data_IF_198880341157
#
_entry.id   IF_198880341157
#
_cell.length_a   1.000
_cell.length_b   1.000
_cell.length_c   1.000
_cell.angle_alpha   90.00
_cell.angle_beta   90.00
_cell.angle_gamma   90.00
#
_symmetry.space_group_name_H-M   'P 1'
#
loop_
_entity.id
_entity.type
_entity.pdbx_description
1 polymer ?
#
# COMPACT_ATOMS: atom_id res chain seq x y z
N UNK A 1 -27.82 4.37 38.37
CA UNK A 1 -26.72 4.40 37.72
C UNK A 1 -25.19 3.73 37.74
N UNK A 2 -25.08 2.63 37.00
CA UNK A 2 -23.76 1.83 37.39
C UNK A 2 -22.43 2.89 36.67
N UNK A 3 -21.88 3.34 37.47
CA UNK A 3 -20.66 3.85 37.11
C UNK A 3 -19.54 3.05 36.18
N UNK A 4 -19.77 3.53 34.83
CA UNK A 4 -18.50 3.10 34.28
C UNK A 4 -17.23 2.64 34.44
N UNK A 5 -17.22 1.32 34.93
CA UNK A 5 -15.57 1.56 35.50
C UNK A 5 -14.33 1.82 34.17
N UNK A 6 -13.57 2.74 34.43
CA UNK A 6 -12.51 2.88 33.57
C UNK A 6 -11.74 1.88 32.53
N UNK A 7 -11.26 1.49 31.34
CA UNK A 7 -11.14 0.79 30.69
C UNK A 7 -9.89 0.63 31.28
N UNK A 8 -8.84 -0.59 32.17
CA UNK A 8 -7.41 -0.86 32.36
C UNK A 8 -6.59 -0.52 31.04
N UNK A 9 -7.28 -0.94 30.11
CA UNK A 9 -6.34 -0.70 28.76
C UNK A 9 -6.15 1.23 28.28
N UNK A 10 -7.45 1.83 28.73
CA UNK A 10 -7.15 3.59 28.14
C UNK A 10 -6.81 4.06 29.38
N UNK A 11 -6.88 3.22 30.72
CA UNK A 11 -5.16 3.80 31.96
C UNK A 11 -4.02 3.95 31.32
N UNK A 12 -3.43 3.22 30.40
CA UNK A 12 -2.45 3.23 30.33
C UNK A 12 -1.60 4.16 29.41
N UNK A 13 -0.29 4.55 29.84
CA UNK A 13 0.05 5.82 29.26
C UNK A 13 -0.06 5.52 27.62
N UNK A 14 -0.04 6.98 26.82
CA UNK A 14 -0.45 6.75 25.15
C UNK A 14 0.50 5.91 24.22
N UNK A 15 1.94 5.90 25.11
CA UNK A 15 3.07 5.31 24.58
C UNK A 15 3.13 3.88 24.30
N UNK A 16 2.10 3.48 25.79
CA UNK A 16 2.00 1.54 25.64
C UNK A 16 0.63 1.80 25.11
N UNK A 17 -0.14 2.63 24.71
CA UNK A 17 -1.11 2.22 24.06
C UNK A 17 -0.96 2.36 22.63
N UNK A 18 0.26 2.93 21.81
CA UNK A 18 0.90 3.22 20.84
C UNK A 18 1.56 1.81 20.24
N UNK A 19 2.47 0.98 21.45
CA UNK A 19 3.10 0.06 21.17
C UNK A 19 2.04 -1.27 21.05
N UNK A 20 1.06 -1.23 22.10
CA UNK A 20 0.00 -2.43 21.96
C UNK A 20 -0.57 -2.08 20.61
N UNK A 21 -1.07 -0.91 19.68
CA UNK A 21 -1.39 -0.65 18.92
C UNK A 21 -0.52 -1.17 17.43
N UNK A 22 0.52 -0.70 17.50
CA UNK A 22 1.61 -1.44 16.43
C UNK A 22 1.73 -2.61 16.17
N UNK A 23 1.49 -3.82 18.16
CA UNK A 23 1.16 -5.19 17.93
C UNK A 23 0.53 -5.48 17.09
N UNK A 24 -0.81 -5.06 17.09
CA UNK A 24 -2.08 -5.71 16.88
C UNK A 24 -2.38 -5.21 15.78
N UNK A 25 -2.44 -4.21 14.99
CA UNK A 25 -2.73 -3.76 13.61
C UNK A 25 -1.48 -3.74 12.51
N UNK A 26 -0.40 -3.58 12.92
CA UNK A 26 0.75 -3.73 11.96
C UNK A 26 0.99 -5.26 11.31
N UNK A 27 0.69 -5.24 9.95
CA UNK A 27 1.02 -6.80 9.52
C UNK A 27 2.13 -7.51 9.50
N UNK A 28 2.63 -8.11 10.37
CA UNK A 28 3.84 -9.17 10.27
C UNK A 28 4.63 -9.15 8.88
N UNK A 29 5.80 -9.30 8.58
CA UNK A 29 6.97 -9.47 7.62
C UNK A 29 6.27 -10.05 6.27
N UNK A 30 5.99 -11.65 7.43
CA UNK A 30 5.17 -12.29 5.76
C UNK A 30 4.09 -12.41 4.97
N UNK A 31 3.53 -10.90 5.51
CA UNK A 31 2.21 -10.71 4.96
C UNK A 31 2.78 -10.08 3.77
N UNK A 32 3.73 -9.18 3.84
CA UNK A 32 4.40 -9.11 1.69
C UNK A 32 4.33 -9.89 1.77
N UNK A 33 5.22 -11.16 1.64
CA UNK A 33 5.39 -12.03 0.71
C UNK A 33 4.21 -13.01 0.50
N UNK A 34 3.66 -12.77 0.97
CA UNK A 34 2.08 -13.75 1.13
C UNK A 34 1.66 -12.56 0.13
N UNK A 35 1.39 -11.69 0.02
CA UNK A 35 0.86 -10.57 -0.43
C UNK A 35 1.03 -10.77 -1.80
N UNK A 36 2.45 -11.09 -2.37
CA UNK A 36 2.91 -11.08 -4.03
C UNK A 36 2.08 -12.08 -3.94
N UNK A 37 2.32 -13.43 -3.50
CA UNK A 37 2.11 -14.58 -3.98
C UNK A 37 0.85 -14.71 -4.25
N UNK A 38 -0.50 -14.56 -3.97
CA UNK A 38 -1.56 -13.60 -3.79
C UNK A 38 -1.86 -13.02 -5.16
N UNK A 39 -0.94 -11.86 -5.09
CA UNK A 39 -1.24 -10.72 -6.31
C UNK A 39 -1.12 -11.29 -7.55
N UNK A 40 0.39 -12.50 -7.50
CA UNK A 40 1.02 -12.90 -8.77
C UNK A 40 -0.18 -13.93 -9.48
N UNK A 41 -1.62 -14.24 -8.59
CA UNK A 41 -2.29 -15.49 -8.37
C UNK A 41 -1.07 -17.02 -8.92
N UNK A 42 -0.21 -16.95 -7.60
CA UNK A 42 0.46 -17.86 -8.13
C UNK A 42 0.32 -19.40 -6.61
N UNK A 43 -0.68 -18.82 -5.76
CA UNK A 43 -1.34 -19.54 -4.84
C UNK A 43 -2.77 -18.99 -4.71
N UNK A 44 -3.73 -20.18 -4.21
CA UNK A 44 -5.17 -20.28 -3.97
C UNK A 44 -5.33 -19.72 -2.66
N UNK A 45 -6.12 -18.32 -2.40
CA UNK A 45 -6.02 -17.83 -0.89
C UNK A 45 -6.38 -18.55 0.28
N UNK A 46 -6.64 -19.80 0.18
CA UNK A 46 -6.56 -20.95 1.03
C UNK A 46 -5.46 -21.45 2.25
N UNK A 47 -4.61 -21.12 1.06
CA UNK A 47 -3.17 -21.69 1.84
C UNK A 47 -2.68 -20.12 2.29
N UNK A 48 -3.04 -19.24 2.25
CA UNK A 48 -2.39 -18.38 2.50
C UNK A 48 -2.39 -18.48 4.52
N UNK A 49 -1.03 -17.67 4.78
CA UNK A 49 -1.27 -17.87 6.46
C UNK A 49 -2.31 -16.51 6.77
N UNK A 50 -2.71 -17.17 8.23
CA UNK A 50 -4.02 -16.18 8.43
C UNK A 50 -2.65 -14.71 9.15
N UNK A 51 -3.57 -13.69 8.41
CA UNK A 51 -3.70 -12.35 8.40
C UNK A 51 -3.51 -11.84 10.04
N UNK A 52 -2.79 -11.87 10.82
CA UNK A 52 -2.65 -12.15 12.48
C UNK A 52 -3.03 -10.49 13.27
N UNK A 53 -4.01 -10.01 12.54
CA UNK A 53 -4.47 -8.73 12.87
C UNK A 53 -5.59 -8.46 13.56
N UNK A 54 -5.85 -7.21 14.62
CA UNK A 54 -6.98 -7.11 15.11
C UNK A 54 -7.60 -6.13 15.21
N UNK A 55 -7.93 -6.09 13.72
CA UNK A 55 -8.74 -4.81 13.01
C UNK A 55 -10.39 -4.53 14.06
N UNK A 56 -10.62 -5.63 14.59
CA UNK A 56 -12.44 -5.59 15.03
C UNK A 56 -11.80 -4.56 16.50
N UNK A 57 -10.34 -4.23 16.94
CA UNK A 57 -10.35 -3.51 18.23
C UNK A 57 -10.69 -1.68 17.86
N UNK A 58 -10.71 -1.61 16.55
CA UNK A 58 -11.03 -0.34 16.40
C UNK A 58 -12.28 -0.13 16.23
N UNK A 59 -13.46 -0.65 16.34
CA UNK A 59 -14.76 -0.72 16.85
C UNK A 59 -15.25 -0.64 17.87
N UNK A 60 -14.61 -0.68 18.87
CA UNK A 60 -14.61 -0.55 20.34
C UNK A 60 -15.08 0.33 21.09
N UNK A 61 -14.51 1.50 20.86
CA UNK A 61 -14.90 2.63 21.45
C UNK A 61 -13.90 3.73 20.16
N UNK A 62 -14.63 5.35 20.54
CA UNK A 62 -14.18 5.84 19.44
C UNK A 62 -12.58 6.61 19.63
N UNK A 63 -12.29 6.71 21.11
CA UNK A 63 -10.71 6.94 21.50
C UNK A 63 -9.78 5.88 20.68
N UNK A 64 -10.17 4.42 21.19
CA UNK A 64 -9.30 3.64 19.83
C UNK A 64 -9.65 3.52 18.71
N UNK A 65 -10.67 4.31 18.23
CA UNK A 65 -10.82 3.98 16.72
C UNK A 65 -10.09 5.12 16.34
N UNK A 66 -9.98 6.25 16.93
CA UNK A 66 -8.89 7.68 16.79
C UNK A 66 -7.53 7.36 16.94
N UNK A 67 -7.17 6.38 17.88
CA UNK A 67 -5.67 6.42 17.97
C UNK A 67 -5.09 5.41 17.16
N UNK A 68 -6.14 4.04 17.06
CA UNK A 68 -5.44 3.06 16.43
C UNK A 68 -5.55 2.91 15.07
N UNK A 69 -6.54 3.64 14.27
CA UNK A 69 -7.13 3.91 12.76
C UNK A 69 -5.72 4.70 12.15
N UNK A 70 -5.24 5.20 12.73
CA UNK A 70 -3.61 5.95 11.89
C UNK A 70 -2.39 4.90 12.03
N UNK A 71 -2.44 4.19 13.21
CA UNK A 71 -1.71 2.71 12.82
C UNK A 71 -1.83 1.87 11.95
N UNK A 72 -3.12 1.25 12.08
CA UNK A 72 -3.80 0.28 10.92
C UNK A 72 -3.72 1.41 9.34
N UNK A 73 -3.90 1.98 8.93
CA UNK A 73 -3.75 2.76 7.51
C UNK A 73 -2.75 3.62 7.14
N UNK A 74 -1.50 3.93 8.24
CA UNK A 74 -0.28 4.77 7.90
C UNK A 74 0.89 3.64 8.12
N UNK A 75 0.81 2.62 9.34
CA UNK A 75 2.12 1.91 9.16
C UNK A 75 2.00 0.54 8.02
N UNK A 76 1.31 0.40 7.57
CA UNK A 76 1.36 -0.71 6.64
C UNK A 76 1.13 -0.24 5.25
N UNK A 77 1.96 -0.95 4.39
CA UNK A 77 1.62 -1.20 2.94
C UNK A 77 0.54 -1.80 2.32
N UNK A 78 -0.08 -1.11 1.35
CA UNK A 78 -1.53 -2.19 0.86
C UNK A 78 -1.07 -2.00 -0.43
N UNK A 79 -1.47 -2.96 -1.05
CA UNK A 79 -1.56 -3.17 -2.56
C UNK A 79 -2.68 -2.45 -2.93
N UNK A 80 -2.41 -2.14 -4.34
CA UNK A 80 -3.60 -1.28 -4.89
C UNK A 80 -3.98 -2.64 -5.98
N UNK A 81 -5.51 -1.97 -6.38
CA UNK A 81 -6.10 -3.58 -7.63
C UNK A 81 -5.18 -2.68 -8.87
N UNK A 82 -4.88 -3.69 -9.74
CA UNK A 82 -4.18 -3.55 -11.22
C UNK A 82 -4.64 -2.82 -11.99
N UNK A 83 -6.07 -2.67 -12.43
CA UNK A 83 -7.00 -1.92 -12.67
C UNK A 83 -7.12 -0.95 -12.58
N UNK A 84 -7.70 -0.16 -11.17
CA UNK A 84 -8.19 0.57 -10.56
C UNK A 84 -7.62 1.36 -9.50
N UNK A 85 -6.69 0.83 -8.98
CA UNK A 85 -5.23 1.58 -8.67
C UNK A 85 -5.81 1.53 -7.42
N UNK A 86 -6.00 3.07 -6.34
CA UNK A 86 -5.95 2.88 -5.14
C UNK A 86 -7.15 2.87 -5.11
N UNK A 87 -8.45 2.82 -5.76
CA UNK A 87 -9.96 2.65 -5.43
C UNK A 87 -9.98 1.09 -4.67
N UNK A 88 -9.36 -0.12 -4.72
CA UNK A 88 -9.64 -1.08 -3.19
C UNK A 88 -8.29 -1.52 -3.60
N UNK A 89 -7.66 -0.71 -2.40
CA UNK A 89 -6.84 -1.46 -1.21
C UNK A 89 -7.01 -2.98 -1.05
N UNK A 90 -5.66 -3.53 -0.74
CA UNK A 90 -5.56 -4.80 -0.15
C UNK A 90 -4.86 -4.78 0.59
N UNK A 91 -4.81 -5.73 2.16
CA UNK A 91 -3.32 -5.85 2.21
C UNK A 91 -2.91 -7.33 2.36
N UNK A 92 -3.58 -8.34 1.29
CA UNK A 92 -3.05 -9.74 1.25
C UNK A 92 -3.45 -10.02 0.47
N UNK A 93 -4.81 -10.30 0.46
CA UNK A 93 -5.55 -10.85 -0.92
C UNK A 93 -6.28 -9.50 -1.52
N UNK A 94 -6.17 -10.17 -3.20
CA UNK A 94 -7.41 -8.95 -3.88
C UNK A 94 -8.94 -8.82 -3.36
N UNK A 95 -8.88 -10.11 -3.04
CA UNK A 95 -10.41 -10.88 -3.04
C UNK A 95 -10.83 -9.94 -1.72
N UNK A 96 -10.12 -9.44 -0.94
CA UNK A 96 -10.92 -8.77 0.17
C UNK A 96 -10.30 -7.39 0.40
N UNK A 97 -10.73 -6.81 -0.57
CA UNK A 97 -10.65 -4.81 -0.28
C UNK A 97 -11.48 -4.38 0.09
N UNK A 98 -10.49 -3.45 0.92
CA UNK A 98 -11.02 -2.54 1.70
C UNK A 98 -12.24 -1.21 0.82
N UNK A 99 -13.72 -1.95 0.76
CA UNK A 99 -14.24 -1.11 0.08
C UNK A 99 -14.74 0.47 0.67
N UNK A 100 -15.01 0.27 2.20
CA UNK A 100 -15.42 1.16 3.07
C UNK A 100 -14.51 1.60 4.32
N UNK A 101 -14.84 2.88 4.71
CA UNK A 101 -14.16 3.37 6.23
C UNK A 101 -12.62 4.37 6.03
N UNK A 102 -12.86 5.15 6.85
CA UNK A 102 -12.89 6.47 7.11
C UNK A 102 -11.28 6.65 7.34
N UNK A 103 -10.94 5.04 7.15
CA UNK A 103 -9.20 5.50 7.76
C UNK A 103 -8.27 5.20 6.29
N UNK A 104 -9.48 5.06 5.00
CA UNK A 104 -8.84 4.34 3.57
C UNK A 104 -8.33 5.76 2.49
N UNK A 105 -8.14 6.83 3.16
CA UNK A 105 -7.25 8.57 2.97
C UNK A 105 -6.19 8.38 3.82
N UNK A 106 -6.02 7.57 4.62
CA UNK A 106 -4.69 7.81 5.72
C UNK A 106 -3.58 6.64 4.73
N UNK A 107 -4.07 6.07 4.25
CA UNK A 107 -3.35 5.09 2.92
C UNK A 107 -2.11 5.97 2.45
N UNK A 108 -0.89 5.57 2.64
CA UNK A 108 0.48 6.32 2.25
C UNK A 108 1.22 5.43 1.91
N UNK A 109 1.57 4.09 1.82
CA UNK A 109 2.17 3.32 1.50
C UNK A 109 1.54 2.30 0.83
N UNK A 110 2.24 2.14 -0.64
CA UNK A 110 1.32 1.47 -1.48
C UNK A 110 3.10 0.24 -2.53
N UNK A 111 1.84 -0.62 -2.94
CA UNK A 111 2.28 -1.67 -3.56
C UNK A 111 1.22 -1.90 -4.52
N UNK A 112 2.28 -2.18 -5.64
CA UNK A 112 1.35 -2.18 -7.07
C UNK A 112 2.57 -3.42 -7.82
N UNK A 113 1.74 -4.70 -8.50
CA UNK A 113 2.21 -5.45 -9.42
C UNK A 113 1.39 -5.69 -10.80
N UNK A 114 2.62 -5.42 -12.06
CA UNK A 114 2.15 -5.11 -13.13
C UNK A 114 2.53 -5.97 -13.49
N UNK A 115 1.74 -6.51 -14.84
CA UNK A 115 1.79 -7.05 -16.28
C UNK A 115 2.16 -6.57 -17.29
N UNK A 116 3.79 -6.33 -17.74
CA UNK A 116 4.18 -5.53 -19.15
C UNK A 116 3.99 -6.83 -19.83
N UNK A 117 3.23 -7.59 -20.20
CA UNK A 117 2.38 -8.32 -21.05
C UNK A 117 1.24 -7.99 -21.59
N UNK A 118 0.52 -7.44 -20.39
CA UNK A 118 -1.22 -6.55 -20.28
C UNK A 118 -0.97 -5.70 -20.90
N UNK A 119 -1.56 -4.87 -21.99
CA UNK A 119 -2.46 -3.55 -21.91
C UNK A 119 -2.81 -2.48 -20.31
N UNK A 120 -2.40 -2.06 -19.79
CA UNK A 120 -2.25 -1.00 -18.82
C UNK A 120 -4.21 -0.34 -18.75
N UNK A 121 -4.62 -0.77 -18.22
CA UNK A 121 -6.54 -0.30 -17.92
C UNK A 121 -6.55 1.26 -16.92
N UNK A 122 -5.34 1.75 -17.02
CA UNK A 122 -5.20 3.12 -16.64
C UNK A 122 -4.13 4.32 -17.22
N UNK A 123 -4.70 5.67 -16.64
CA UNK A 123 -3.48 6.17 -17.82
C UNK A 123 -2.53 6.76 -16.96
N UNK A 124 -1.40 7.73 -17.20
CA UNK A 124 -0.43 8.20 -16.56
C UNK A 124 -0.77 9.15 -15.56
N UNK A 125 -2.25 9.95 -15.48
CA UNK A 125 -3.04 10.88 -15.05
C UNK A 125 -3.19 10.32 -13.90
N UNK A 126 -4.18 9.51 -13.98
CA UNK A 126 -4.39 8.14 -13.24
C UNK A 126 -3.69 7.65 -12.07
N UNK A 127 -2.43 7.52 -12.39
CA UNK A 127 -1.31 6.85 -11.90
C UNK A 127 -1.02 8.35 -11.10
N UNK A 128 -0.24 9.52 -11.56
CA UNK A 128 -0.39 10.50 -10.98
C UNK A 128 -1.16 11.27 -9.68
N UNK A 129 -2.54 10.83 -10.19
CA UNK A 129 -3.42 11.30 -8.66
C UNK A 129 -3.52 10.60 -7.80
N UNK A 130 -3.21 9.11 -8.10
CA UNK A 130 -3.28 7.74 -7.13
C UNK A 130 -2.16 8.17 -6.60
N UNK A 131 -0.72 7.88 -6.77
CA UNK A 131 0.20 7.78 -6.19
C UNK A 131 1.21 9.10 -5.69
N UNK A 132 0.95 9.97 -6.09
CA UNK A 132 1.67 11.33 -5.50
C UNK A 132 1.68 11.95 -4.18
N UNK A 133 2.38 12.76 -3.69
CA UNK A 133 2.69 12.55 -2.26
C UNK A 133 2.18 10.95 -1.29
N UNK A 134 2.39 10.10 -2.32
CA UNK A 134 2.52 8.73 -1.58
C UNK A 134 3.93 8.89 -0.53
N UNK A 135 4.15 8.07 0.80
CA UNK A 135 5.07 7.71 1.93
C UNK A 135 5.97 6.76 0.96
N UNK A 136 5.24 5.94 0.41
CA UNK A 136 6.28 4.47 0.14
C UNK A 136 5.37 4.07 -1.12
N UNK A 137 6.49 4.17 -2.34
CA UNK A 137 5.50 3.58 -3.61
C UNK A 137 6.64 2.03 -4.03
N UNK A 138 6.31 1.20 -4.04
CA UNK A 138 7.01 -0.12 -4.66
C UNK A 138 6.06 -0.72 -6.04
N UNK A 139 6.89 -0.65 -7.12
CA UNK A 139 6.74 -0.95 -8.01
C UNK A 139 7.10 -2.66 -8.12
N UNK A 140 6.00 -3.19 -8.69
CA UNK A 140 6.96 -4.96 -9.12
C UNK A 140 6.52 -5.13 -10.24
N UNK A 141 7.07 -5.59 -11.17
CA UNK A 141 7.25 -5.65 -12.85
C UNK A 141 7.33 -7.13 -12.75
N UNK A 142 6.55 -7.84 -13.83
CA UNK A 142 6.45 -9.24 -14.16
C UNK A 142 6.66 -8.93 -15.87
N UNK A 143 7.60 -9.87 -16.55
CA UNK A 143 7.33 -10.00 -17.81
C UNK A 143 7.56 -11.44 -18.59
N UNK A 144 6.82 -12.26 -19.16
CA UNK A 144 7.07 -13.46 -19.16
C UNK A 144 8.48 -14.07 -19.98
N UNK A 145 9.17 -13.08 -20.66
CA UNK A 145 10.54 -13.38 -21.24
C UNK A 145 11.22 -12.70 -21.21
N UNK A 146 12.82 -12.48 -21.14
CA UNK A 146 13.43 -11.42 -21.69
C UNK A 146 13.51 -11.07 -22.98
N UNK A 147 13.43 -9.84 -23.39
CA UNK A 147 12.91 -8.91 -24.43
C UNK A 147 11.52 -8.95 -25.12
N UNK A 148 11.15 -9.97 -24.30
CA UNK A 148 9.26 -9.46 -24.15
C UNK A 148 8.42 -8.00 -23.53
N UNK A 149 7.98 -7.55 -24.21
CA UNK A 149 6.97 -6.52 -23.85
C UNK A 149 7.75 -5.18 -24.18
N UNK A 150 6.94 -4.13 -23.90
CA UNK A 150 7.38 -2.72 -23.99
C UNK A 150 7.78 -2.12 -22.69
N UNK A 151 8.36 -1.02 -22.33
CA UNK A 151 8.47 -0.42 -21.20
C UNK A 151 7.57 0.40 -21.42
N UNK A 152 6.47 0.55 -22.10
CA UNK A 152 5.05 1.76 -22.12
C UNK A 152 4.11 1.73 -20.66
N UNK A 153 4.23 0.53 -20.19
CA UNK A 153 3.47 0.58 -18.95
C UNK A 153 4.16 1.52 -17.83
N UNK A 154 5.60 1.29 -18.03
CA UNK A 154 6.49 2.07 -16.57
C UNK A 154 6.31 3.16 -17.36
N UNK A 155 6.52 3.83 -18.49
CA UNK A 155 6.58 4.95 -18.69
C UNK A 155 5.51 5.53 -18.27
N UNK A 156 4.34 5.31 -17.98
CA UNK A 156 2.91 5.63 -17.14
C UNK A 156 3.09 6.01 -16.20
N UNK A 157 4.36 5.83 -15.14
CA UNK A 157 4.81 5.91 -13.59
C UNK A 157 5.47 7.39 -13.76
N UNK A 158 6.46 7.68 -15.08
CA UNK A 158 7.08 9.16 -15.28
C UNK A 158 6.22 10.46 -14.64
N UNK A 159 5.14 10.56 -14.62
CA UNK A 159 4.61 11.96 -13.86
C UNK A 159 4.21 11.68 -12.35
N UNK A 160 4.67 10.40 -11.56
CA UNK A 160 4.34 10.60 -10.43
C UNK A 160 5.40 11.50 -9.82
N UNK A 161 4.71 11.96 -8.64
CA UNK A 161 6.05 13.03 -7.85
C UNK A 161 5.66 12.95 -6.24
N UNK A 162 6.47 13.63 -5.38
CA UNK A 162 6.64 13.71 -4.16
C UNK A 162 6.64 12.18 -3.28
N UNK A 163 6.63 11.24 -3.63
CA UNK A 163 7.00 9.86 -3.12
C UNK A 163 8.22 9.83 -2.40
N UNK A 164 7.85 9.48 -0.66
CA UNK A 164 9.10 9.72 0.01
C UNK A 164 10.12 8.18 -0.33
N UNK A 165 9.78 7.24 -0.53
CA UNK A 165 10.19 6.18 -0.98
C UNK A 165 9.80 5.58 -2.24
N UNK A 166 10.34 5.08 -3.11
CA UNK A 166 9.99 5.06 -4.23
C UNK A 166 10.83 3.24 -4.57
N UNK A 167 10.45 2.61 -4.38
CA UNK A 167 11.22 1.18 -5.55
C UNK A 167 10.40 0.19 -6.61
N UNK A 168 11.36 0.28 -7.84
CA UNK A 168 10.77 -0.45 -8.77
C UNK A 168 12.04 -1.51 -9.01
N UNK A 169 11.06 -3.06 -8.96
CA UNK A 169 11.83 -3.78 -9.19
C UNK A 169 10.91 -5.16 -10.01
N UNK A 170 11.76 -6.28 -10.33
CA UNK A 170 10.80 -7.15 -11.17
C UNK A 170 12.00 -7.81 -11.79
N UNK A 171 10.89 -9.18 -12.81
CA UNK A 171 11.56 -9.48 -13.71
C UNK A 171 13.27 -9.38 -14.64
N UNK A 172 13.82 -10.15 -14.90
CA UNK A 172 14.80 -9.87 -16.27
C UNK A 172 13.74 -9.25 -17.45
N UNK A 173 14.35 -8.13 -17.62
CA UNK A 173 13.27 -7.30 -18.73
C UNK A 173 13.69 -5.66 -18.58
N UNK A 174 12.96 -5.32 -17.57
CA UNK A 174 13.68 -3.96 -17.79
C UNK A 174 14.96 -3.82 -17.36
N UNK A 175 15.90 -2.77 -17.95
CA UNK A 175 16.72 -2.25 -17.79
C UNK A 175 16.90 -1.86 -16.04
N UNK A 176 18.04 -2.17 -15.36
CA UNK A 176 18.19 -1.72 -14.10
C UNK A 176 18.74 -0.88 -13.71
N UNK A 177 19.12 0.40 -14.94
CA UNK A 177 19.50 1.86 -14.67
C UNK A 177 18.00 2.53 -15.67
N UNK A 178 17.03 2.17 -16.25
CA UNK A 178 16.03 2.59 -16.07
C UNK A 178 14.91 2.52 -15.22
N UNK A 179 15.02 1.35 -14.13
CA UNK A 179 14.41 1.02 -13.06
C UNK A 179 14.41 1.74 -12.15
N UNK A 180 16.35 2.13 -11.77
CA UNK A 180 16.28 3.39 -10.52
C UNK A 180 16.02 4.78 -10.77
N UNK A 181 16.55 5.26 -12.49
CA UNK A 181 16.02 6.73 -13.30
C UNK A 181 14.57 6.87 -12.83
N UNK A 182 13.82 6.04 -13.07
CA UNK A 182 12.22 5.65 -12.47
C UNK A 182 11.87 6.01 -11.22
N UNK A 183 13.16 5.25 -9.87
CA UNK A 183 12.62 5.99 -9.11
C UNK A 183 12.91 6.84 -8.37
N UNK A 184 13.99 7.35 -9.23
CA UNK A 184 14.66 8.80 -8.68
C UNK A 184 13.46 10.23 -9.43
N UNK A 185 12.64 9.86 -10.59
CA UNK A 185 11.93 10.52 -10.76
C UNK A 185 10.36 10.62 -9.74
N UNK A 186 10.71 9.44 -9.50
CA UNK A 186 9.22 9.33 -8.55
C UNK A 186 9.34 9.95 -7.33
N UNK A 187 10.56 10.40 -6.85
CA UNK A 187 10.89 10.92 -5.44
C UNK A 187 10.99 12.21 -5.63
N UNK A 188 11.09 12.81 -7.08
CA UNK A 188 11.23 14.47 -7.11
C UNK A 188 10.29 14.91 -6.30
N UNK A 189 10.26 16.41 -5.90
CA UNK A 189 9.22 17.42 -5.22
C UNK A 189 8.13 16.83 -5.91
N UNK A 190 7.04 17.43 -5.54
CA UNK A 190 5.77 18.06 -6.21
C UNK A 190 6.29 19.30 -6.56
N UNK A 191 6.32 19.90 -7.89
CA UNK A 191 6.80 21.23 -7.75
C UNK A 191 5.65 22.26 -7.48
N UNK A 192 6.04 23.00 -6.25
CA UNK A 192 4.64 24.15 -5.51
C UNK A 192 4.71 24.52 -7.04
N UNK A 193 3.72 25.05 -7.77
CA UNK A 193 3.48 25.76 -8.80
C UNK A 193 3.76 27.20 -8.12
N UNK A 194 4.54 27.69 -7.54
CA UNK A 194 4.39 28.43 -6.63
C UNK A 194 4.40 30.26 -7.77
N UNK A 195 2.96 30.69 -7.79
CA UNK A 195 2.92 31.72 -8.63
C UNK A 195 3.56 32.65 -9.86
N UNK A 196 3.94 33.12 -10.80
CA UNK A 196 3.92 33.95 -11.58
C UNK A 196 2.55 35.00 -11.56
#
# INVERSE_FOLDING_TARGET
MAAQRPSAFLSLPAELRNTIYALLLTAPAHVKQSRRVATRGLCSDYILPPLDLCPALLRTCRQIHAEGTSVLYGANQFACHPSLLTALPYLMSPRQPITEGPGRWKIKRWYIYLRLDVDARFTAKQLEQAFSGAEELEVEYFQPAYGYGDNGTLKLFEGIRGVGLAKVTGGSGCDAEYARTLEAMIMRPIHDVSNS
#
